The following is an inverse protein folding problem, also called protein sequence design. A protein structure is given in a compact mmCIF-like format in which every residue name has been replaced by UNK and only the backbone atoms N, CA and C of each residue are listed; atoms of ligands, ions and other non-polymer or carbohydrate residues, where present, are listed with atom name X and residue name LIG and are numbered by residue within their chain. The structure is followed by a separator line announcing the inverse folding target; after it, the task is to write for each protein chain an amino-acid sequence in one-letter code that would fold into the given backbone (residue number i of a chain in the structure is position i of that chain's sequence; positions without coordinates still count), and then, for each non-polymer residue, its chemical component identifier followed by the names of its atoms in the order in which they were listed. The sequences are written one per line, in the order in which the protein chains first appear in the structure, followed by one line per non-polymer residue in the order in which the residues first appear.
data_IF_513121035166
#
_entry.id   IF_513121035166
#
_cell.length_a   1.000
_cell.length_b   1.000
_cell.length_c   1.000
_cell.angle_alpha   90.00
_cell.angle_beta   90.00
_cell.angle_gamma   90.00
#
_symmetry.space_group_name_H-M   'P 1'
#
loop_
_entity.id
_entity.type
_entity.pdbx_description
1 polymer ?
#
# COMPACT_ATOMS: atom_id res chain seq x y z
N UNK A 1 7.29 2.57 -7.87
CA UNK A 1 7.83 1.50 -6.97
C UNK A 1 6.74 1.74 -5.74
N UNK A 2 6.88 2.26 -5.39
CA UNK A 2 5.88 3.39 -4.31
C UNK A 2 4.81 2.15 -4.00
N UNK A 3 4.10 2.04 -5.05
CA UNK A 3 3.21 0.94 -5.22
C UNK A 3 2.90 -0.08 -4.72
N UNK A 4 4.22 -0.95 -4.96
CA UNK A 4 4.53 -2.44 -4.53
C UNK A 4 4.83 -2.20 -3.04
N UNK A 5 5.88 -1.42 -2.75
CA UNK A 5 6.40 -1.06 -1.30
C UNK A 5 5.15 -0.77 -0.55
N UNK A 6 4.38 0.26 -0.91
CA UNK A 6 3.16 0.58 0.02
C UNK A 6 2.16 -0.77 0.41
N UNK A 7 1.88 -2.01 -1.12
CA UNK A 7 1.20 -3.25 -0.83
C UNK A 7 1.95 -3.93 0.25
N UNK A 8 3.50 -4.45 -0.17
CA UNK A 8 4.23 -4.99 0.87
C UNK A 8 4.05 -4.54 2.26
N UNK A 9 4.11 -3.53 2.71
CA UNK A 9 4.11 -2.85 3.97
C UNK A 9 2.97 -3.17 4.84
N UNK A 10 1.58 -3.01 3.98
CA UNK A 10 0.21 -3.40 4.53
C UNK A 10 -0.22 -4.95 4.71
N UNK A 11 0.97 -5.80 3.99
CA UNK A 11 0.90 -7.38 4.25
C UNK A 11 1.75 -7.74 5.33
N UNK A 12 2.36 -6.99 5.48
CA UNK A 12 3.49 -6.86 6.69
C UNK A 12 2.56 -6.65 8.27
N UNK A 13 2.02 -5.51 7.87
CA UNK A 13 1.21 -4.81 8.73
C UNK A 13 -0.03 -6.08 9.35
N UNK A 14 -0.85 -6.56 8.62
CA UNK A 14 -1.90 -7.81 8.64
C UNK A 14 -0.64 -9.03 9.64
N UNK A 15 0.20 -8.83 9.69
CA UNK A 15 1.08 -9.75 10.32
C UNK A 15 1.07 -9.17 11.81
N UNK A 16 0.90 -8.75 12.30
CA UNK A 16 1.32 -8.07 13.83
C UNK A 16 -0.39 -7.90 14.64
N UNK A 17 0.76 -8.76 15.67
CA UNK A 17 -0.67 -8.88 17.02
C UNK A 17 -0.59 -8.23 18.01
N UNK A 18 0.88 -7.19 18.22
CA UNK A 18 0.35 -6.28 19.46
C UNK A 18 0.35 -4.91 18.81
N UNK A 19 -1.02 -4.71 19.97
CA UNK A 19 -1.59 -3.34 19.45
C UNK A 19 -0.71 -2.17 19.06
N UNK A 20 0.39 -2.23 20.10
CA UNK A 20 1.13 -1.08 20.59
C UNK A 20 2.25 -1.39 19.24
N UNK A 21 2.67 -1.90 18.73
CA UNK A 21 3.50 -2.33 16.96
C UNK A 21 2.49 -1.84 15.82
N UNK A 22 0.69 -2.32 16.06
CA UNK A 22 0.28 -2.18 15.16
C UNK A 22 -0.03 -0.35 15.50
N UNK A 23 -0.10 0.52 16.17
CA UNK A 23 -0.64 2.02 16.39
C UNK A 23 1.04 2.44 15.50
N UNK A 24 2.36 2.10 16.21
CA UNK A 24 3.57 2.77 15.08
C UNK A 24 3.67 2.09 13.71
N UNK A 25 3.17 0.71 13.49
CA UNK A 25 3.70 0.96 12.15
C UNK A 25 2.55 1.27 11.18
N UNK A 26 1.48 1.64 12.04
CA UNK A 26 0.40 2.81 11.41
C UNK A 26 0.54 3.59 10.83
N UNK A 27 1.34 4.42 12.02
CA UNK A 27 1.56 5.50 11.63
C UNK A 27 2.52 5.84 10.34
N UNK A 28 3.71 4.90 10.48
CA UNK A 28 5.20 4.68 9.77
C UNK A 28 4.24 4.60 8.34
N UNK A 29 3.21 3.73 8.20
CA UNK A 29 2.70 3.56 6.74
C UNK A 29 2.36 4.78 6.25
N UNK A 30 1.26 5.65 7.04
CA UNK A 30 0.36 6.65 6.80
C UNK A 30 1.31 8.20 6.67
N UNK A 31 2.76 7.92 7.57
CA UNK A 31 3.79 9.53 6.84
C UNK A 31 4.39 9.23 5.98
N UNK A 32 4.63 7.77 5.33
CA UNK A 32 5.66 7.44 3.85
C UNK A 32 4.62 7.51 2.66
N UNK A 33 3.51 6.87 2.93
CA UNK A 33 2.19 6.28 1.87
C UNK A 33 1.35 6.85 1.76
N UNK A 34 0.76 7.34 2.44
CA UNK A 34 -0.89 8.14 2.56
C UNK A 34 -1.08 9.49 2.98
N UNK A 35 -0.04 9.91 3.24
CA UNK A 35 0.12 11.69 3.98
C UNK A 35 -0.04 12.34 2.80
N UNK A 36 -0.58 13.47 2.54
CA UNK A 36 -0.11 14.67 1.66
C UNK A 36 0.99 14.99 1.68
N UNK A 37 2.03 14.81 0.32
CA UNK A 37 3.00 15.19 0.19
C UNK A 37 4.42 13.74 1.19
N UNK A 38 3.77 12.66 0.90
CA UNK A 38 4.44 11.95 1.49
C UNK A 38 5.97 11.21 1.13
N UNK A 39 7.07 11.05 1.17
CA UNK A 39 7.75 11.11 0.52
C UNK A 39 7.50 9.65 -0.76
N UNK A 40 6.92 8.33 -0.59
CA UNK A 40 6.65 7.73 -1.20
C UNK A 40 4.69 7.97 -1.79
N UNK A 41 3.98 9.13 -1.66
CA UNK A 41 2.55 8.79 -1.62
C UNK A 41 2.18 7.97 -2.60
N UNK A 42 0.90 7.38 -2.35
CA UNK A 42 0.71 6.28 -3.15
C UNK A 42 -0.93 7.16 -4.01
N UNK A 43 -1.16 6.72 -5.29
CA UNK A 43 -2.03 7.58 -6.00
C UNK A 43 -3.42 6.97 -5.78
N UNK A 44 -4.18 7.18 -4.74
CA UNK A 44 -5.24 6.95 -4.57
C UNK A 44 -6.35 8.14 -4.06
N UNK A 45 -7.88 7.68 -4.43
CA UNK A 45 -8.68 9.14 -4.66
C UNK A 45 -9.09 9.37 -2.65
N UNK A 46 -9.17 10.52 -3.22
CA UNK A 46 -10.04 11.37 -1.85
C UNK A 46 -10.27 10.37 -0.41
N UNK A 47 -11.51 9.85 -1.01
CA UNK A 47 -12.56 8.93 -0.50
C UNK A 47 -11.91 7.88 0.18
N UNK A 48 -10.78 7.37 -0.87
CA UNK A 48 -10.14 5.94 0.19
C UNK A 48 -9.35 6.78 0.93
N UNK A 49 -8.88 7.84 0.81
CA UNK A 49 -7.85 8.78 1.80
C UNK A 49 -8.41 9.04 3.22
N UNK A 50 -9.50 9.29 2.34
CA UNK A 50 -10.06 9.67 4.40
C UNK A 50 -10.95 8.69 5.20
N UNK A 51 -11.16 7.28 4.16
CA UNK A 51 -11.68 6.11 5.24
C UNK A 51 -10.58 5.72 6.01
N UNK A 52 -9.41 5.59 5.27
CA UNK A 52 -7.97 4.83 5.38
C UNK A 52 -7.56 6.32 6.52
N UNK A 53 -7.96 7.14 6.79
CA UNK A 53 -7.61 8.41 7.79
C UNK A 53 -8.37 7.51 9.19
N UNK A 54 -9.58 8.04 9.14
CA UNK A 54 -10.80 7.32 9.87
C UNK A 54 -10.21 6.29 10.84
N UNK A 55 -9.91 5.06 9.64
CA UNK A 55 -9.51 3.18 10.48
C UNK A 55 -7.95 3.44 11.18
N UNK A 56 -7.39 5.10 11.11
CA UNK A 56 -5.95 5.07 12.07
C UNK A 56 -6.25 5.62 13.69
N UNK A 57 -7.58 6.19 13.55
CA UNK A 57 -8.14 6.64 14.68
C UNK A 57 -7.88 4.78 15.78
N UNK A 58 -8.43 3.91 15.50
CA UNK A 58 -8.26 2.93 16.17
C UNK A 58 -7.98 1.65 15.42
N UNK A 59 -6.33 1.73 15.04
CA UNK A 59 -5.59 0.32 14.27
C UNK A 59 -6.05 -0.59 14.80
N UNK A 60 -6.42 -1.00 13.34
CA UNK A 60 -6.94 -2.72 12.80
C UNK A 60 -5.97 -3.73 11.92
N UNK A 61 -6.20 -4.66 12.27
CA UNK A 61 -5.38 -5.52 10.25
C UNK A 61 -6.83 -5.30 9.57
N UNK A 62 -7.46 -4.42 9.34
CA UNK A 62 -8.39 -3.83 7.99
C UNK A 62 -8.09 -2.31 7.64
N UNK A 63 -7.36 -1.94 8.86
CA UNK A 63 -6.70 -0.45 8.13
C UNK A 63 -6.08 0.25 7.14
N UNK A 64 -6.01 -0.77 6.40
CA UNK A 64 -5.39 -0.38 4.94
C UNK A 64 -5.54 -1.02 3.96
N UNK A 65 -7.09 -2.20 4.00
CA UNK A 65 -7.72 -2.78 3.40
C UNK A 65 -8.36 -2.12 1.64
N UNK A 66 -9.00 -0.95 2.15
CA UNK A 66 -9.14 -0.22 1.09
C UNK A 66 -8.22 -0.14 0.23
N UNK A 67 -7.60 1.07 0.69
CA UNK A 67 -6.28 1.81 0.34
C UNK A 67 -5.73 0.61 -0.66
N UNK A 68 -5.42 -0.78 -0.12
CA UNK A 68 -4.47 -1.41 -0.41
C UNK A 68 -5.18 -2.16 -1.79
N UNK A 69 -6.23 -2.22 -1.69
CA UNK A 69 -7.10 -2.89 -2.77
C UNK A 69 -6.76 -1.79 -3.88
N UNK A 70 -6.99 -0.66 -3.71
CA UNK A 70 -7.00 0.46 -4.94
C UNK A 70 -5.94 -0.03 -5.44
N UNK A 71 -4.48 0.51 -4.42
CA UNK A 71 -3.12 0.27 -5.02
C UNK A 71 -3.04 -1.07 -5.82
N UNK A 72 -3.70 -2.29 -5.78
CA UNK A 72 -3.47 -3.44 -5.75
C UNK A 72 -3.76 -3.34 -7.81
N UNK A 73 -5.29 -2.89 -7.84
CA UNK A 73 -5.80 -2.77 -8.82
C UNK A 73 -5.02 -1.84 -9.71
N UNK A 74 -4.43 -0.93 -8.82
CA UNK A 74 -3.71 0.27 -10.37
C UNK A 74 -2.70 -0.32 -10.88
N UNK A 75 -2.01 -1.31 -9.74
CA UNK A 75 -0.59 -2.18 -10.42
C UNK A 75 -0.81 -2.85 -11.61
N UNK A 76 -2.10 -3.70 -11.45
CA UNK A 76 -2.39 -4.98 -12.17
C UNK A 76 -3.11 -4.16 -13.45
N UNK A 77 -3.48 -3.14 -13.63
CA UNK A 77 -3.87 -2.26 -14.33
C UNK A 77 -3.05 -1.80 -15.86
N UNK A 78 -1.92 -0.82 -14.62
CA UNK A 78 -0.76 -0.06 -15.48
C UNK A 78 0.63 -0.89 -15.21
N UNK A 79 1.33 -1.38 -14.16
CA UNK A 79 2.74 -1.83 -13.96
C UNK A 79 2.32 -3.24 -14.43
N UNK A 80 1.40 -4.10 -14.30
CA UNK A 80 1.59 -5.74 -14.80
C UNK A 80 1.64 -5.60 -15.91
N UNK A 81 0.83 -5.06 -17.28
CA UNK A 81 0.82 -5.17 -18.57
C UNK A 81 2.47 -4.83 -19.11
N UNK A 82 3.13 -3.88 -18.59
CA UNK A 82 4.17 -2.93 -18.84
C UNK A 82 5.47 -4.18 -18.02
N UNK A 83 5.50 -4.61 -17.04
CA UNK A 83 6.04 -5.56 -16.93
C UNK A 83 6.72 -6.89 -17.71
N UNK A 84 5.25 -8.04 -17.64
CA UNK A 84 5.04 -8.94 -18.55
C UNK A 84 5.92 -8.61 -19.93
N UNK A 85 5.59 -7.14 -20.44
CA UNK A 85 6.52 -6.81 -21.60
C UNK A 85 8.19 -6.67 -21.54
N UNK A 86 8.53 -6.55 -20.70
CA UNK A 86 9.87 -6.00 -19.95
C UNK A 86 11.00 -6.96 -20.57
N UNK A 87 12.38 -6.40 -21.06
CA UNK A 87 13.28 -7.95 -21.14
C UNK A 87 13.21 -8.44 -19.52
N UNK A 88 13.32 -8.06 -18.85
CA UNK A 88 13.52 -8.60 -17.50
C UNK A 88 12.63 -9.92 -17.16
N UNK A 89 11.29 -9.80 -17.72
CA UNK A 89 10.41 -10.55 -17.39
C UNK A 89 10.47 -12.05 -18.36
N UNK A 90 10.74 -10.87 -19.88
CA UNK A 90 11.20 -11.64 -21.55
C UNK A 90 12.32 -13.03 -21.06
N UNK A 91 13.19 -12.42 -20.27
CA UNK A 91 14.48 -13.63 -19.84
C UNK A 91 13.91 -14.76 -19.30
N UNK A 92 13.11 -14.26 -18.10
CA UNK A 92 12.73 -15.20 -17.13
C UNK A 92 12.42 -16.83 -17.69
N UNK A 93 11.33 -16.50 -18.81
CA UNK A 93 10.55 -17.21 -19.53
C UNK A 93 10.86 -17.74 -21.01
N UNK A 94 12.29 -17.79 -21.00
CA UNK A 94 13.47 -18.55 -22.35
C UNK A 94 14.09 -19.73 -21.29
#
# INVERSE_FOLDING_TARGET
EENLEFWLACEDYKKIKSPAKMAEKAKKIYEEFIQTEAPKEVNIDHFTKDITMKNLVEPSLSSFDVAQKRIYALMEKDSLPRFVRSEFYQELIK
#
